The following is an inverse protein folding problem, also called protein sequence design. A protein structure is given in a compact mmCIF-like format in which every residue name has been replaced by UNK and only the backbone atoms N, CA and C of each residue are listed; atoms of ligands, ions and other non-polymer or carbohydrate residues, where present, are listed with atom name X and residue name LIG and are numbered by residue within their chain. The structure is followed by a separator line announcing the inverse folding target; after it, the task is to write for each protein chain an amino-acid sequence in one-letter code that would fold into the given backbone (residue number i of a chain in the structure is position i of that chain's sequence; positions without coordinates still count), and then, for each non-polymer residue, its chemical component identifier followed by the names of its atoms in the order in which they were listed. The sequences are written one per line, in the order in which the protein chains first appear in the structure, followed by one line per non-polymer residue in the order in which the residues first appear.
data_IF_562767464336
#
_entry.id   IF_562767464336
#
_cell.length_a   1.000
_cell.length_b   1.000
_cell.length_c   1.000
_cell.angle_alpha   90.00
_cell.angle_beta   90.00
_cell.angle_gamma   90.00
#
_symmetry.space_group_name_H-M   'P 1'
#
loop_
_entity.id
_entity.type
_entity.pdbx_description
1 polymer ?
#
# COMPACT_ATOMS: atom_id res chain seq x y z
N UNK A 1 5.66 27.09 0.16
CA UNK A 1 6.49 25.94 1.33
C UNK A 1 7.61 24.73 0.51
N UNK A 2 9.22 25.65 0.35
CA UNK A 2 9.46 24.84 -0.53
C UNK A 2 11.07 25.03 0.07
N UNK A 3 11.10 25.85 1.32
CA UNK A 3 12.43 26.44 1.78
C UNK A 3 13.12 25.66 2.51
N UNK A 4 12.25 25.41 3.53
CA UNK A 4 12.72 24.09 4.83
C UNK A 4 13.13 23.01 3.95
N UNK A 5 13.25 22.39 3.38
CA UNK A 5 13.37 21.23 2.50
C UNK A 5 15.05 20.97 2.42
N UNK A 6 16.05 22.06 1.94
CA UNK A 6 17.65 21.58 1.84
C UNK A 6 18.08 21.83 3.05
N UNK A 7 17.20 22.54 4.60
CA UNK A 7 17.85 22.81 5.59
C UNK A 7 17.70 21.59 6.38
N UNK A 8 17.08 20.84 6.32
CA UNK A 8 16.63 19.74 7.16
C UNK A 8 17.11 18.42 6.44
N UNK A 9 17.55 18.31 4.88
CA UNK A 9 18.66 17.69 4.46
C UNK A 9 19.95 17.97 4.85
N UNK A 10 20.34 19.32 4.99
CA UNK A 10 21.86 19.36 5.13
C UNK A 10 21.79 18.87 6.98
N UNK A 11 20.99 19.43 7.59
CA UNK A 11 21.10 18.80 9.58
C UNK A 11 21.05 17.41 9.31
N UNK A 12 20.02 16.44 8.80
CA UNK A 12 20.40 15.13 8.65
C UNK A 12 21.84 14.36 8.28
N UNK A 13 21.70 14.75 6.05
CA UNK A 13 23.44 14.60 6.60
C UNK A 13 24.79 14.74 7.56
N UNK A 14 24.41 15.83 8.12
CA UNK A 14 25.54 16.44 8.80
C UNK A 14 25.47 14.85 10.49
N UNK A 15 24.49 14.43 10.28
CA UNK A 15 23.85 13.42 11.42
C UNK A 15 24.37 12.10 10.67
N UNK A 16 24.40 11.74 9.60
CA UNK A 16 24.39 10.32 9.18
C UNK A 16 25.65 9.68 9.33
N UNK A 17 25.45 8.73 10.36
CA UNK A 17 26.54 7.46 10.28
C UNK A 17 26.97 7.04 9.21
N UNK A 18 26.61 6.95 8.24
CA UNK A 18 27.26 6.04 6.84
C UNK A 18 28.31 6.97 6.56
N UNK A 19 28.95 8.17 6.62
CA UNK A 19 30.18 8.95 6.74
C UNK A 19 31.26 7.88 7.29
N UNK A 20 31.03 7.09 7.81
CA UNK A 20 31.43 6.68 9.22
C UNK A 20 32.64 5.35 8.14
N UNK A 21 31.51 4.41 8.02
CA UNK A 21 31.34 3.51 6.74
C UNK A 21 32.32 3.65 5.25
N UNK A 22 31.89 4.82 4.86
CA UNK A 22 32.11 4.58 3.31
C UNK A 22 33.51 5.95 3.60
N UNK A 23 34.66 5.38 2.67
CA UNK A 23 35.67 5.28 3.10
C UNK A 23 36.29 7.04 3.21
N UNK A 24 37.24 7.43 3.86
CA UNK A 24 37.82 8.90 4.13
C UNK A 24 38.29 9.45 2.91
N UNK A 25 37.67 10.81 2.96
CA UNK A 25 38.47 11.96 1.86
C UNK A 25 40.36 11.56 2.24
N UNK A 26 41.19 10.93 1.25
CA UNK A 26 42.19 11.11 1.18
C UNK A 26 43.05 12.25 1.26
N UNK A 27 43.63 12.17 2.35
CA UNK A 27 44.44 13.57 2.57
C UNK A 27 45.25 14.37 1.34
N UNK A 28 45.06 15.59 1.30
CA UNK A 28 45.67 16.39 0.35
C UNK A 28 46.99 16.37 0.18
N UNK A 29 47.39 15.65 -0.82
CA UNK A 29 49.00 15.07 -0.99
C UNK A 29 49.73 16.29 -0.72
N UNK A 30 51.05 16.54 -0.04
CA UNK A 30 51.82 17.24 0.55
C UNK A 30 52.33 18.22 -1.03
N UNK A 31 52.47 17.68 -1.83
CA UNK A 31 53.20 17.90 -3.01
C UNK A 31 52.02 18.51 -4.11
N UNK A 32 51.03 17.83 -3.93
CA UNK A 32 49.67 19.23 -4.76
C UNK A 32 49.53 19.86 -3.92
N UNK A 33 49.71 20.35 -2.48
CA UNK A 33 49.38 22.10 -1.86
C UNK A 33 50.87 22.67 -2.48
N UNK A 34 51.74 22.26 -2.26
CA UNK A 34 52.72 22.82 -2.90
C UNK A 34 52.95 23.29 -4.71
N UNK A 35 52.46 22.98 -5.22
CA UNK A 35 52.28 22.92 -6.44
C UNK A 35 50.99 24.07 -6.49
N UNK A 36 50.31 23.79 -6.11
CA UNK A 36 49.03 25.18 -5.81
C UNK A 36 49.75 26.46 -5.41
N UNK A 37 50.47 26.77 -4.28
CA UNK A 37 50.93 27.77 -3.66
C UNK A 37 52.01 28.28 -4.82
N UNK A 38 52.89 27.50 -5.02
CA UNK A 38 53.67 28.15 -5.99
C UNK A 38 53.29 28.87 -7.36
N UNK A 39 52.29 27.91 -8.12
CA UNK A 39 51.06 28.48 -8.75
C UNK A 39 50.73 29.60 -8.68
N UNK A 40 49.66 29.68 -7.35
CA UNK A 40 48.77 30.96 -7.02
C UNK A 40 49.73 32.19 -7.19
N UNK A 41 51.06 32.13 -6.47
CA UNK A 41 51.92 33.19 -6.08
C UNK A 41 52.58 33.78 -7.39
N UNK A 42 53.34 33.13 -8.63
CA UNK A 42 53.18 32.99 -9.84
C UNK A 42 52.21 33.90 -10.85
N UNK A 43 50.66 33.17 -10.15
CA UNK A 43 49.75 33.98 -11.16
C UNK A 43 50.05 35.35 -10.85
N UNK A 44 50.06 35.79 -9.19
CA UNK A 44 49.85 37.01 -8.58
C UNK A 44 50.94 37.68 -9.40
N UNK A 45 51.91 37.34 -9.41
CA UNK A 45 53.39 37.89 -9.68
C UNK A 45 53.09 38.84 -11.25
N UNK A 46 52.30 37.82 -12.19
CA UNK A 46 52.03 37.88 -13.56
C UNK A 46 50.26 39.07 -13.22
N UNK A 47 49.60 38.92 -12.47
CA UNK A 47 48.36 39.77 -12.05
C UNK A 47 47.43 39.24 -13.14
N UNK A 48 47.39 37.50 -12.92
CA UNK A 48 46.28 36.89 -13.21
C UNK A 48 45.54 36.19 -12.38
N UNK A 49 44.49 36.84 -12.95
CA UNK A 49 43.25 36.39 -11.93
C UNK A 49 43.01 35.26 -11.84
N UNK A 50 42.85 34.25 -10.39
CA UNK A 50 42.97 32.95 -10.42
C UNK A 50 41.38 32.48 -9.09
N UNK A 51 41.09 31.23 -8.78
CA UNK A 51 39.53 30.55 -8.21
C UNK A 51 39.86 29.15 -8.29
N UNK A 52 40.47 29.11 -6.97
CA UNK A 52 39.99 27.54 -7.00
C UNK A 52 39.35 27.33 -5.69
N UNK A 53 38.33 26.19 -5.89
CA UNK A 53 37.83 25.95 -4.46
C UNK A 53 38.35 24.42 -4.36
N UNK A 54 38.94 24.02 -2.74
CA UNK A 54 38.89 22.97 -2.47
C UNK A 54 38.14 22.02 -1.86
N UNK A 55 37.43 21.49 -2.68
CA UNK A 55 35.90 20.07 -1.69
C UNK A 55 36.94 19.31 -0.51
N UNK A 56 35.71 19.27 0.50
CA UNK A 56 35.91 18.31 1.84
C UNK A 56 35.03 18.15 2.04
N UNK A 57 34.26 17.90 2.63
CA UNK A 57 33.19 16.90 3.71
C UNK A 57 31.69 17.04 3.12
N UNK A 58 31.30 18.68 2.28
CA UNK A 58 30.37 18.91 1.21
C UNK A 58 29.99 18.66 0.37
N UNK A 59 28.74 18.00 0.10
CA UNK A 59 28.57 18.02 -1.64
C UNK A 59 28.52 19.23 -2.46
N UNK A 60 29.51 19.57 -2.88
CA UNK A 60 29.44 20.46 -3.64
C UNK A 60 29.08 20.96 -4.73
N UNK A 61 28.41 19.83 -4.94
CA UNK A 61 27.64 19.40 -6.54
C UNK A 61 26.79 20.28 -7.04
N UNK A 62 25.92 20.58 -5.52
CA UNK A 62 24.59 21.72 -5.77
C UNK A 62 25.21 23.26 -5.79
N UNK A 63 26.80 23.62 -5.69
CA UNK A 63 26.81 24.96 -5.72
C UNK A 63 27.83 25.12 -7.26
N UNK A 64 28.07 24.02 -7.50
CA UNK A 64 29.28 24.23 -8.86
C UNK A 64 28.42 23.98 -10.24
N UNK A 65 27.95 24.70 -10.71
CA UNK A 65 27.00 24.73 -11.89
C UNK A 65 27.74 25.53 -13.02
N UNK A 66 27.40 24.84 -14.41
CA UNK A 66 27.59 25.05 -15.62
C UNK A 66 29.21 24.92 -15.91
N UNK A 67 29.98 24.26 -14.83
CA UNK A 67 31.36 23.59 -14.88
C UNK A 67 31.47 22.42 -15.87
N UNK A 68 32.99 22.45 -16.69
CA UNK A 68 33.27 21.64 -17.34
C UNK A 68 33.81 20.58 -16.66
N UNK A 69 33.88 19.23 -16.80
CA UNK A 69 33.98 18.24 -15.56
C UNK A 69 35.67 17.31 -16.18
N UNK A 70 36.60 17.39 -15.45
CA UNK A 70 38.17 17.67 -15.75
C UNK A 70 38.91 16.69 -14.87
N UNK A 71 39.04 15.30 -14.64
CA UNK A 71 39.64 14.34 -13.96
C UNK A 71 41.26 14.15 -13.87
N UNK A 72 41.85 15.71 -13.68
CA UNK A 72 42.50 15.87 -13.92
C UNK A 72 44.12 16.09 -12.81
N UNK A 73 45.16 15.40 -13.26
CA UNK A 73 46.20 15.48 -11.48
C UNK A 73 46.32 16.73 -11.03
N UNK A 74 46.66 17.54 -10.24
CA UNK A 74 47.05 19.03 -10.26
C UNK A 74 48.45 19.01 -10.43
N UNK A 75 49.17 20.43 -10.87
CA UNK A 75 50.50 20.03 -11.27
C UNK A 75 50.19 21.68 -11.49
N UNK A 76 51.91 22.38 -11.62
CA UNK A 76 51.98 24.04 -11.88
C UNK A 76 51.69 24.00 -12.71
N UNK A 77 52.46 23.10 -14.22
CA UNK A 77 51.91 23.57 -15.26
C UNK A 77 50.36 23.15 -15.94
N UNK A 78 49.54 22.68 -15.56
CA UNK A 78 48.34 22.56 -15.64
C UNK A 78 47.64 23.56 -15.03
N UNK A 79 47.91 24.24 -13.75
CA UNK A 79 47.03 25.19 -13.30
C UNK A 79 47.44 26.51 -13.83
N UNK A 80 48.30 26.82 -14.12
CA UNK A 80 49.08 28.06 -14.94
C UNK A 80 48.40 28.03 -16.28
N UNK A 81 47.92 26.67 -17.04
CA UNK A 81 47.45 27.02 -18.20
C UNK A 81 46.17 26.93 -18.40
N UNK A 82 45.44 26.78 -17.06
CA UNK A 82 43.92 27.00 -16.96
C UNK A 82 43.63 28.02 -17.06
N UNK A 83 44.72 29.19 -15.97
CA UNK A 83 44.18 30.64 -15.62
C UNK A 83 44.78 31.26 -16.42
N UNK A 84 45.54 31.07 -17.87
CA UNK A 84 46.11 32.07 -18.87
C UNK A 84 45.15 32.40 -19.09
N UNK A 85 44.78 33.95 -19.33
CA UNK A 85 43.85 34.82 -20.12
C UNK A 85 43.36 35.01 -21.50
N UNK A 86 44.26 34.11 -22.44
CA UNK A 86 43.80 33.28 -23.40
C UNK A 86 43.13 32.06 -23.30
N UNK A 87 42.78 31.17 -22.41
CA UNK A 87 42.28 29.70 -22.54
C UNK A 87 41.18 30.30 -22.17
N UNK A 88 40.35 29.26 -22.74
CA UNK A 88 39.04 28.88 -23.09
C UNK A 88 38.47 28.98 -21.34
N UNK A 89 39.23 27.78 -20.59
CA UNK A 89 39.03 27.47 -19.43
C UNK A 89 39.50 28.22 -18.32
N UNK A 90 39.83 29.91 -18.36
CA UNK A 90 40.04 30.21 -16.99
C UNK A 90 39.11 31.57 -16.86
N UNK A 91 37.75 30.83 -17.28
CA UNK A 91 36.29 31.88 -16.81
C UNK A 91 36.00 31.09 -15.80
N UNK A 92 35.85 31.39 -14.52
CA UNK A 92 35.08 30.70 -13.75
C UNK A 92 35.95 29.95 -12.67
N UNK A 93 35.76 29.19 -11.77
CA UNK A 93 36.46 28.21 -10.69
C UNK A 93 37.26 27.21 -11.29
N UNK A 94 38.45 27.18 -10.73
CA UNK A 94 38.49 25.26 -10.40
C UNK A 94 38.02 24.67 -9.25
N UNK A 95 37.51 23.70 -9.49
CA UNK A 95 37.18 22.58 -8.12
C UNK A 95 38.56 21.68 -7.71
N UNK A 96 38.52 21.63 -6.73
CA UNK A 96 39.71 20.24 -6.56
C UNK A 96 39.11 19.34 -5.31
N UNK A 97 39.36 18.10 -5.37
CA UNK A 97 38.73 17.18 -4.68
C UNK A 97 39.94 15.93 -5.07
N UNK A 98 40.49 15.46 -3.41
CA UNK A 98 41.53 14.32 -3.07
C UNK A 98 43.10 14.39 -3.93
N UNK A 99 43.17 15.41 -4.08
CA UNK A 99 44.31 15.95 -5.02
C UNK A 99 44.27 15.77 -6.67
N UNK A 100 43.06 15.65 -7.07
CA UNK A 100 42.58 15.78 -8.11
C UNK A 100 41.57 17.00 -8.71
N UNK A 101 41.67 17.80 -9.86
CA UNK A 101 40.90 18.46 -10.28
C UNK A 101 39.71 17.69 -10.58
N UNK A 102 39.06 18.15 -10.16
CA UNK A 102 37.54 17.61 -10.69
C UNK A 102 36.28 17.99 -11.94
N UNK A 103 36.65 19.68 -11.45
CA UNK A 103 36.08 20.07 -12.55
C UNK A 103 36.32 22.13 -12.79
N UNK A 104 36.41 22.42 -14.15
CA UNK A 104 37.14 23.76 -14.12
C UNK A 104 35.60 24.80 -14.77
N UNK A 105 35.95 26.19 -14.85
CA UNK A 105 34.69 27.14 -15.26
C UNK A 105 33.75 26.64 -14.06
N UNK A 106 33.77 26.43 -13.11
CA UNK A 106 32.60 26.46 -12.30
C UNK A 106 32.18 27.63 -11.81
N UNK A 107 31.01 28.12 -12.37
CA UNK A 107 30.13 28.89 -11.87
C UNK A 107 29.71 29.25 -10.06
N UNK A 108 29.90 29.77 -9.25
CA UNK A 108 29.76 29.92 -8.06
C UNK A 108 28.87 30.91 -7.31
N UNK A 109 28.34 30.37 -6.35
CA UNK A 109 27.25 31.24 -5.76
C UNK A 109 28.10 32.76 -5.45
N UNK A 110 27.57 34.04 -5.46
CA UNK A 110 28.40 34.96 -5.14
C UNK A 110 27.95 35.27 -3.63
N UNK A 111 28.70 36.09 -3.15
CA UNK A 111 28.02 36.79 -1.23
C UNK A 111 27.46 37.66 -1.76
N UNK A 112 26.55 37.83 -0.72
CA UNK A 112 24.98 38.84 -1.17
C UNK A 112 25.78 39.52 0.49
N UNK A 113 26.53 39.95 1.26
CA UNK A 113 27.51 40.42 1.84
C UNK A 113 27.75 42.13 1.82
N UNK A 114 26.67 42.89 2.08
CA UNK A 114 26.45 44.54 1.56
C UNK A 114 27.82 45.19 2.29
N UNK A 115 28.41 44.68 3.19
CA UNK A 115 29.74 45.12 4.29
C UNK A 115 31.11 44.53 3.05
N UNK A 116 31.01 43.95 2.06
CA UNK A 116 32.18 43.15 2.02
C UNK A 116 32.92 44.43 1.16
N UNK A 117 34.15 44.95 1.20
CA UNK A 117 34.69 45.77 1.19
C UNK A 117 34.96 46.09 -0.77
N UNK A 118 34.28 47.25 -1.04
CA UNK A 118 34.49 47.64 -2.55
C UNK A 118 35.20 47.14 -3.83
N UNK A 119 36.46 46.94 -3.02
CA UNK A 119 38.09 46.57 -3.56
C UNK A 119 38.00 44.80 -4.26
N UNK A 120 36.94 44.06 -3.66
CA UNK A 120 36.72 42.88 -3.57
C UNK A 120 35.40 42.90 -5.22
N UNK A 121 36.47 42.31 -6.32
CA UNK A 121 35.73 42.04 -7.25
C UNK A 121 35.29 40.60 -7.30
N UNK A 122 34.37 39.93 -8.47
CA UNK A 122 33.05 39.15 -8.59
C UNK A 122 34.21 38.16 -8.16
N UNK A 123 35.49 37.55 -8.35
CA UNK A 123 36.19 36.26 -7.99
C UNK A 123 36.22 35.96 -6.47
N UNK A 124 36.29 37.42 -6.08
CA UNK A 124 36.36 37.51 -4.29
C UNK A 124 35.27 36.80 -3.67
N UNK A 125 33.76 37.13 -4.22
CA UNK A 125 32.63 37.45 -3.98
C UNK A 125 31.64 36.12 -4.23
N UNK A 126 32.90 35.30 -5.39
CA UNK A 126 32.26 33.98 -5.56
C UNK A 126 33.06 32.79 -4.09
N UNK A 127 33.92 33.46 -4.17
CA UNK A 127 34.86 32.82 -3.22
C UNK A 127 34.30 32.73 -1.74
N UNK A 128 34.32 34.07 -1.71
CA UNK A 128 33.66 34.07 -0.49
C UNK A 128 32.00 33.46 -0.01
N UNK A 129 31.22 33.33 -1.14
CA UNK A 129 29.90 33.12 -1.15
C UNK A 129 29.88 31.34 -1.36
N UNK A 130 31.04 30.88 -1.79
CA UNK A 130 30.54 29.45 -1.46
C UNK A 130 31.45 28.93 -0.58
N UNK A 131 31.94 29.38 0.03
CA UNK A 131 32.56 29.08 1.88
C UNK A 131 31.83 29.40 2.78
N UNK A 132 30.42 30.31 2.37
CA UNK A 132 29.49 30.78 3.28
C UNK A 132 28.48 29.44 3.35
N UNK A 133 28.06 29.11 2.27
CA UNK A 133 27.31 27.78 1.97
C UNK A 133 27.28 26.61 2.20
N UNK A 134 28.67 26.23 1.98
CA UNK A 134 29.68 24.77 2.54
C UNK A 134 31.11 25.14 3.43
N UNK A 135 31.30 23.87 3.29
CA UNK A 135 32.94 23.79 4.39
C UNK A 135 33.93 23.56 3.46
N UNK A 136 33.96 23.92 2.09
CA UNK A 136 34.89 24.36 1.20
C UNK A 136 36.11 25.29 1.72
N UNK A 137 36.74 25.76 1.12
CA UNK A 137 38.22 26.26 1.04
C UNK A 137 38.28 26.95 -0.17
N UNK A 138 38.55 28.19 -0.51
CA UNK A 138 38.63 28.87 -2.03
C UNK A 138 40.28 29.93 -1.68
N UNK A 139 40.61 29.44 -2.54
CA UNK A 139 41.75 30.60 -2.92
C UNK A 139 41.75 31.28 -4.01
N UNK A 140 41.81 32.65 -4.23
CA UNK A 140 41.69 33.48 -4.63
C UNK A 140 42.90 34.48 -5.70
N UNK A 141 43.16 34.72 -6.60
CA UNK A 141 43.92 35.66 -7.32
C UNK A 141 43.36 37.03 -7.30
N UNK A 142 44.00 38.20 -6.88
CA UNK A 142 43.69 39.27 -7.76
C UNK A 142 44.56 39.54 -8.57
N UNK A 143 43.38 39.49 -10.33
CA UNK A 143 44.22 40.41 -11.23
C UNK A 143 44.53 41.58 -11.25
N UNK A 144 43.68 42.76 -10.39
CA UNK A 144 44.12 44.09 -9.92
C UNK A 144 45.83 44.33 -9.47
N UNK A 145 45.21 43.68 -8.08
CA UNK A 145 46.23 43.82 -7.05
C UNK A 145 47.27 43.20 -7.29
N UNK A 146 47.07 41.53 -7.96
CA UNK A 146 48.41 40.21 -7.98
C UNK A 146 48.39 40.02 -6.25
N UNK A 147 47.48 40.33 -5.39
CA UNK A 147 47.53 39.49 -4.07
C UNK A 147 46.75 38.61 -3.75
N UNK A 148 47.30 37.10 -3.10
CA UNK A 148 46.33 36.25 -2.80
C UNK A 148 45.70 36.41 -1.28
N UNK A 149 44.62 35.65 -1.62
CA UNK A 149 43.62 35.53 -0.10
C UNK A 149 42.54 34.52 -0.43
N UNK A 150 43.19 33.52 0.88
CA UNK A 150 42.30 32.55 1.38
C UNK A 150 40.56 32.92 1.87
N UNK A 151 39.79 32.20 1.52
CA UNK A 151 38.62 32.03 2.18
C UNK A 151 37.89 31.06 2.41
N UNK A 152 37.65 30.87 3.99
CA UNK A 152 36.84 29.77 4.31
C UNK A 152 35.70 30.20 5.63
N UNK A 153 34.73 29.71 5.68
CA UNK A 153 33.61 30.10 6.64
C UNK A 153 33.25 31.22 6.18
N UNK A 154 33.17 31.77 4.86
CA UNK A 154 32.83 33.38 4.83
C UNK A 154 33.46 34.24 5.16
N UNK A 155 34.98 33.73 6.00
CA UNK A 155 36.10 34.73 6.40
C UNK A 155 37.55 34.70 5.25
N UNK A 156 37.47 36.02 4.76
CA UNK A 156 38.67 35.89 3.50
C UNK A 156 39.81 37.05 4.47
N UNK A 157 41.09 36.56 4.59
CA UNK A 157 42.15 36.53 4.74
C UNK A 157 43.48 36.72 3.87
N UNK A 158 43.92 37.67 3.70
CA UNK A 158 45.43 37.67 2.87
C UNK A 158 46.25 36.86 3.00
N UNK A 159 47.16 36.46 2.26
CA UNK A 159 48.10 35.21 2.11
C UNK A 159 49.82 35.93 2.03
N UNK A 160 50.83 36.46 2.16
CA UNK A 160 51.98 37.04 2.08
C UNK A 160 52.81 36.09 1.19
N UNK A 161 53.20 34.92 1.00
CA UNK A 161 54.03 34.62 0.94
C UNK A 161 53.67 32.85 0.53
N UNK A 162 53.87 31.81 -0.26
CA UNK A 162 53.84 30.73 -0.37
C UNK A 162 53.68 29.35 0.28
N UNK A 163 54.86 30.05 1.43
CA UNK A 163 55.57 28.74 2.95
C UNK A 163 53.87 29.01 4.09
N UNK A 164 53.40 30.14 4.19
CA UNK A 164 52.43 30.51 4.89
C UNK A 164 51.02 29.80 4.59
N UNK A 165 51.29 30.09 3.11
CA UNK A 165 49.50 29.58 2.26
C UNK A 165 49.73 28.22 2.61
N UNK A 166 51.41 27.22 2.77
CA UNK A 166 51.15 26.05 2.30
C UNK A 166 51.11 25.77 3.84
N UNK A 167 51.50 26.17 4.72
CA UNK A 167 51.20 26.07 6.36
C UNK A 167 49.58 25.91 6.80
N UNK A 168 49.00 27.02 5.93
CA UNK A 168 47.38 27.11 6.35
C UNK A 168 46.59 25.75 5.31
N UNK A 169 46.96 25.78 4.00
CA UNK A 169 46.08 24.96 3.71
C UNK A 169 46.63 23.65 3.85
N UNK A 170 47.83 23.30 4.72
CA UNK A 170 47.95 21.97 5.41
C UNK A 170 47.14 21.84 6.58
N UNK A 171 47.39 22.63 7.73
CA UNK A 171 46.38 22.92 8.97
C UNK A 171 45.16 22.58 8.27
N UNK A 172 44.51 23.36 7.29
CA UNK A 172 42.85 23.18 6.95
C UNK A 172 42.74 21.62 6.47
N UNK A 173 43.10 21.09 5.66
CA UNK A 173 43.10 19.99 4.81
C UNK A 173 43.62 18.52 5.59
N UNK A 174 44.74 19.05 5.90
CA UNK A 174 45.20 17.47 6.90
C UNK A 174 44.15 17.69 8.37
N UNK A 175 43.27 16.28 7.99
CA UNK A 175 42.65 15.87 9.10
C UNK A 175 44.03 15.53 9.83
N UNK A 176 44.12 15.11 11.05
CA UNK A 176 45.43 15.38 12.32
C UNK A 176 45.34 13.43 11.66
N UNK A 177 46.28 12.90 10.93
CA UNK A 177 46.77 11.63 10.65
C UNK A 177 47.24 11.05 12.19
N UNK A 178 46.71 10.11 12.74
CA UNK A 178 47.42 9.00 12.97
C UNK A 178 48.53 9.75 14.25
N UNK A 179 48.26 9.71 15.50
CA UNK A 179 48.90 8.55 16.35
C UNK A 179 47.46 7.98 17.05
N UNK A 180 46.75 6.73 16.37
CA UNK A 180 46.66 5.64 17.31
C UNK A 180 46.60 4.51 15.81
N UNK A 181 47.45 3.89 15.87
CA UNK A 181 48.03 2.63 15.58
C UNK A 181 47.57 1.93 17.42
N UNK A 182 46.19 0.36 16.81
CA UNK A 182 45.88 -0.11 17.78
C UNK A 182 44.93 0.54 19.26
N UNK A 183 43.76 -0.46 19.56
CA UNK A 183 42.85 -1.70 19.69
C UNK A 183 41.73 -1.97 19.17
N UNK A 184 41.25 -2.30 18.14
CA UNK A 184 39.82 -2.26 17.83
C UNK A 184 38.74 -2.87 18.42
N UNK A 185 39.74 -3.94 19.60
CA UNK A 185 39.41 -5.36 20.60
C UNK A 185 39.24 -4.52 21.83
N UNK A 186 39.87 -3.03 21.55
CA UNK A 186 39.37 -2.25 22.95
C UNK A 186 38.28 -1.41 22.78
N UNK A 187 38.01 -0.95 21.29
CA UNK A 187 36.81 -0.39 21.28
C UNK A 187 35.51 -0.69 21.22
N UNK A 188 35.12 -1.77 21.25
CA UNK A 188 34.13 -2.96 20.52
C UNK A 188 34.22 -3.25 22.59
N UNK A 189 34.93 -3.77 23.67
CA UNK A 189 34.96 -4.13 24.75
C UNK A 189 34.69 -2.61 25.48
N UNK A 190 35.27 -2.02 25.19
CA UNK A 190 34.72 -0.70 25.88
C UNK A 190 33.63 0.05 26.01
N UNK A 191 32.75 0.29 26.79
CA UNK A 191 30.90 1.19 26.54
C UNK A 191 30.20 -0.37 26.69
N UNK A 192 30.74 -1.40 27.15
CA UNK A 192 29.58 -2.58 26.70
C UNK A 192 28.61 -2.11 27.24
N UNK A 193 28.33 -1.19 28.32
CA UNK A 193 26.72 -1.55 28.80
C UNK A 193 25.65 -0.41 28.41
N UNK A 194 25.90 0.68 27.46
CA UNK A 194 24.92 1.03 26.60
C UNK A 194 25.08 0.68 25.10
N UNK A 195 25.85 -0.09 25.27
CA UNK A 195 26.00 -1.03 23.71
C UNK A 195 24.84 -2.21 23.85
N UNK A 196 24.78 -2.98 25.09
CA UNK A 196 23.92 -4.20 25.91
C UNK A 196 22.55 -3.40 25.56
N UNK A 197 22.31 -2.14 26.31
CA UNK A 197 21.35 -1.30 27.24
C UNK A 197 20.36 -1.33 25.52
N UNK A 198 21.03 -0.80 24.43
CA UNK A 198 21.08 -0.08 23.12
C UNK A 198 20.17 -1.50 22.36
N UNK A 199 20.89 -2.55 22.28
CA UNK A 199 20.60 -3.98 21.60
C UNK A 199 19.41 -4.37 22.32
N UNK A 200 19.41 -4.61 23.77
CA UNK A 200 18.07 -5.05 24.49
C UNK A 200 17.07 -4.39 23.55
N UNK A 201 17.12 -2.87 24.14
CA UNK A 201 15.93 -2.16 23.64
C UNK A 201 15.26 -2.21 22.36
N UNK A 202 16.57 -1.94 21.30
CA UNK A 202 15.87 -2.29 20.22
C UNK A 202 15.51 -4.06 19.81
N UNK A 203 15.90 -5.11 20.68
CA UNK A 203 15.34 -6.23 20.21
C UNK A 203 13.82 -6.17 21.28
N UNK A 204 13.42 -5.76 22.29
CA UNK A 204 12.42 -6.04 22.99
C UNK A 204 11.87 -4.87 22.43
N UNK A 205 11.71 -3.88 21.69
CA UNK A 205 10.98 -2.93 20.73
C UNK A 205 10.51 -3.84 19.44
N UNK A 206 11.43 -4.54 18.54
CA UNK A 206 11.46 -5.52 17.80
C UNK A 206 10.22 -6.60 17.73
N UNK A 207 10.82 -7.27 19.09
CA UNK A 207 9.70 -8.16 19.34
C UNK A 207 8.11 -7.87 20.00
N UNK A 208 8.07 -6.55 20.61
CA UNK A 208 7.23 -5.71 21.10
C UNK A 208 6.25 -5.30 19.23
N UNK A 209 7.27 -4.88 18.71
CA UNK A 209 6.37 -4.25 17.21
C UNK A 209 5.96 -5.36 16.13
N UNK A 210 7.08 -6.55 16.27
CA UNK A 210 7.08 -7.37 15.45
C UNK A 210 6.78 -8.74 15.52
N UNK A 211 6.60 -8.86 16.57
CA UNK A 211 6.35 -10.28 17.49
C UNK A 211 4.60 -10.88 17.85
N UNK A 212 3.90 -9.81 17.58
CA UNK A 212 2.60 -10.48 17.94
C UNK A 212 2.28 -11.64 16.51
N UNK A 213 2.16 -12.86 17.11
CA UNK A 213 1.88 -14.18 15.81
C UNK A 213 0.33 -13.16 15.35
N UNK A 214 -0.08 -12.86 14.57
CA UNK A 214 -1.80 -13.02 13.89
C UNK A 214 -1.59 -13.80 13.48
N UNK A 215 -2.69 -14.79 15.02
CA UNK A 215 -3.79 -16.16 14.64
C UNK A 215 -4.60 -16.00 13.84
N UNK A 216 -4.42 -17.26 13.10
CA UNK A 216 -5.82 -17.57 12.25
C UNK A 216 -6.25 -18.40 12.82
N UNK A 217 -7.71 -17.95 12.76
CA UNK A 217 -8.70 -18.69 13.42
C UNK A 217 -9.96 -19.19 12.32
N UNK A 218 -10.43 -20.10 12.72
CA UNK A 218 -11.41 -20.56 11.31
C UNK A 218 -13.26 -20.59 12.33
N UNK A 219 -13.67 -20.23 11.56
CA UNK A 219 -14.77 -19.92 12.72
C UNK A 219 -16.49 -20.19 10.80
N UNK A 220 -17.35 -20.40 11.83
CA UNK A 220 -18.11 -21.17 11.09
C UNK A 220 -19.39 -19.95 10.59
N UNK A 221 -19.18 -19.07 9.74
CA UNK A 221 -20.25 -18.30 9.16
C UNK A 221 -21.47 -18.56 8.32
N UNK A 222 -22.52 -18.18 8.63
CA UNK A 222 -24.00 -17.91 7.85
C UNK A 222 -23.30 -17.55 6.68
N UNK A 223 -23.70 -18.13 5.42
CA UNK A 223 -23.73 -17.44 4.50
C UNK A 223 -25.37 -17.35 3.39
N UNK A 224 -25.18 -16.33 2.88
CA UNK A 224 -26.45 -15.16 2.69
C UNK A 224 -26.25 -15.24 0.69
N UNK A 225 -27.41 -15.95 0.10
CA UNK A 225 -27.72 -15.46 -1.07
C UNK A 225 -28.58 -13.84 -1.13
N UNK A 226 -27.87 -13.15 -2.28
CA UNK A 226 -28.73 -11.84 -2.47
C UNK A 226 -28.90 -11.68 -4.00
N UNK A 227 -29.26 -10.83 -4.41
CA UNK A 227 -30.07 -10.51 -5.76
C UNK A 227 -30.59 -11.63 -6.58
N UNK A 228 -31.37 -12.30 -6.20
CA UNK A 228 -31.27 -13.87 -7.06
C UNK A 228 -32.86 -12.96 -7.82
N UNK A 229 -32.88 -13.94 -8.85
CA UNK A 229 -33.30 -13.10 -10.09
C UNK A 229 -35.09 -13.51 -9.84
N UNK A 230 -36.07 -12.32 -9.76
CA UNK A 230 -37.34 -12.85 -9.22
C UNK A 230 -38.37 -13.94 -9.63
N UNK A 231 -37.46 -14.61 -11.25
CA UNK A 231 -38.51 -16.03 -11.62
C UNK A 231 -37.29 -17.09 -11.32
N UNK A 232 -36.77 -17.25 -10.98
CA UNK A 232 -35.89 -18.20 -10.27
C UNK A 232 -35.88 -18.78 -8.69
N UNK A 233 -35.47 -20.45 -8.64
CA UNK A 233 -35.52 -20.46 -6.99
C UNK A 233 -34.51 -21.54 -7.01
N UNK A 234 -33.74 -21.64 -5.64
CA UNK A 234 -32.91 -22.55 -5.76
C UNK A 234 -33.77 -24.04 -5.23
N UNK A 235 -33.12 -25.10 -6.06
CA UNK A 235 -33.19 -26.42 -5.85
C UNK A 235 -32.33 -27.28 -5.21
N UNK A 236 -33.00 -28.10 -4.33
CA UNK A 236 -31.92 -28.94 -3.78
C UNK A 236 -31.54 -28.65 -2.51
N UNK A 237 -30.20 -29.59 -2.43
CA UNK A 237 -29.17 -28.88 -1.01
C UNK A 237 -28.88 -27.40 -0.89
N UNK A 238 -29.01 -26.72 0.19
CA UNK A 238 -28.59 -25.24 0.45
C UNK A 238 -27.37 -25.90 1.33
N UNK A 239 -26.10 -24.90 0.90
CA UNK A 239 -25.05 -24.40 2.04
C UNK A 239 -25.81 -23.37 2.69
N UNK A 240 -25.58 -23.26 3.64
CA UNK A 240 -26.09 -22.27 4.48
C UNK A 240 -25.19 -22.14 5.68
N UNK A 241 -23.86 -22.27 5.66
CA UNK A 241 -22.85 -21.85 6.53
C UNK A 241 -21.40 -22.31 5.46
N UNK A 242 -20.54 -21.17 6.43
CA UNK A 242 -19.11 -21.36 5.56
C UNK A 242 -18.32 -21.34 6.74
N UNK A 243 -17.01 -21.75 6.36
CA UNK A 243 -15.79 -21.81 7.10
C UNK A 243 -15.14 -20.44 6.57
N UNK A 244 -14.73 -19.74 7.08
CA UNK A 244 -13.72 -18.61 7.27
C UNK A 244 -12.81 -18.40 8.64
N UNK A 245 -11.40 -18.65 7.67
CA UNK A 245 -10.34 -18.13 8.58
C UNK A 245 -9.98 -16.54 8.60
N UNK A 246 -9.89 -15.99 9.38
CA UNK A 246 -9.83 -14.86 10.15
C UNK A 246 -8.34 -14.90 10.52
N UNK A 247 -7.50 -13.72 10.37
CA UNK A 247 -6.27 -13.02 10.54
C UNK A 247 -6.40 -12.23 11.42
N UNK A 248 -5.74 -11.85 12.54
CA UNK A 248 -5.72 -10.41 13.44
C UNK A 248 -5.30 -10.90 14.81
N UNK A 249 -5.71 -9.98 15.26
CA UNK A 249 -4.97 -10.12 16.99
C UNK A 249 -5.87 -10.60 17.81
N UNK A 250 -5.32 -11.54 18.52
CA UNK A 250 -5.75 -12.51 19.34
C UNK A 250 -6.97 -11.84 20.44
N UNK A 251 -6.87 -10.80 20.70
CA UNK A 251 -7.85 -10.29 21.88
C UNK A 251 -9.21 -9.70 21.11
N UNK A 252 -9.26 -9.59 19.79
CA UNK A 252 -10.03 -8.96 18.66
C UNK A 252 -11.16 -10.44 18.00
N UNK A 253 -10.06 -11.52 17.37
CA UNK A 253 -10.69 -12.97 17.48
C UNK A 253 -11.50 -13.28 18.16
N UNK A 254 -11.50 -13.43 19.26
CA UNK A 254 -11.91 -14.36 20.38
C UNK A 254 -13.21 -13.26 21.13
N UNK A 255 -13.21 -11.77 20.64
CA UNK A 255 -14.57 -11.36 21.07
C UNK A 255 -15.37 -11.01 20.09
N UNK A 256 -14.82 -11.50 19.06
CA UNK A 256 -16.10 -11.82 17.71
C UNK A 256 -16.96 -12.68 17.41
N UNK A 257 -18.10 -11.94 17.60
CA UNK A 257 -19.46 -13.81 17.76
C UNK A 257 -19.54 -13.96 15.90
N UNK A 258 -19.51 -14.97 16.08
CA UNK A 258 -19.71 -15.93 14.54
C UNK A 258 -21.27 -15.23 13.95
N UNK A 259 -21.81 -14.72 14.31
CA UNK A 259 -23.34 -14.39 14.35
C UNK A 259 -23.03 -12.47 13.50
N UNK A 260 -21.81 -12.01 13.70
CA UNK A 260 -21.30 -10.38 13.51
C UNK A 260 -21.06 -10.90 11.83
N UNK A 261 -20.50 -12.24 11.50
CA UNK A 261 -19.92 -12.38 10.44
C UNK A 261 -21.09 -13.00 9.54
N UNK A 262 -20.99 -12.33 8.19
CA UNK A 262 -22.16 -13.05 7.02
C UNK A 262 -21.31 -13.47 6.01
N UNK A 263 -21.73 -14.18 5.35
CA UNK A 263 -20.87 -14.15 4.19
C UNK A 263 -21.88 -13.88 2.89
N UNK A 264 -22.12 -13.07 2.36
CA UNK A 264 -22.87 -12.76 0.54
C UNK A 264 -22.34 -13.36 -0.19
N UNK A 265 -23.26 -13.96 -0.99
CA UNK A 265 -23.60 -14.16 -2.76
C UNK A 265 -24.41 -13.76 -3.17
N UNK A 266 -23.82 -13.37 -4.35
CA UNK A 266 -24.43 -12.50 -5.04
C UNK A 266 -25.11 -13.49 -6.45
N UNK A 267 -26.22 -13.47 -6.67
CA UNK A 267 -27.20 -14.75 -7.60
C UNK A 267 -27.31 -14.01 -9.05
N UNK A 268 -26.53 -12.49 -9.45
CA UNK A 268 -27.84 -11.58 -10.09
C UNK A 268 -27.24 -12.10 -11.65
N UNK A 269 -25.92 -12.46 -11.54
CA UNK A 269 -25.59 -12.97 -12.97
C UNK A 269 -25.80 -14.52 -13.10
N UNK A 270 -26.71 -14.91 -12.24
CA UNK A 270 -26.49 -16.32 -12.04
C UNK A 270 -27.71 -17.40 -13.25
N UNK A 271 -27.44 -18.14 -14.03
CA UNK A 271 -28.71 -18.72 -15.20
C UNK A 271 -29.24 -19.96 -14.88
N UNK A 272 -30.30 -19.99 -15.50
CA UNK A 272 -31.21 -21.96 -15.07
C UNK A 272 -30.23 -22.59 -15.61
N UNK A 273 -30.03 -23.88 -14.50
CA UNK A 273 -29.25 -24.73 -14.29
C UNK A 273 -28.17 -24.90 -13.11
N UNK A 274 -26.86 -25.42 -12.96
CA UNK A 274 -26.15 -25.38 -12.37
C UNK A 274 -25.16 -24.46 -12.17
N UNK A 275 -25.03 -23.68 -10.98
CA UNK A 275 -24.10 -22.10 -11.12
C UNK A 275 -22.85 -23.30 -10.10
N UNK A 276 -21.69 -22.60 -10.89
CA UNK A 276 -20.83 -22.52 -9.78
C UNK A 276 -20.08 -21.49 -8.96
N UNK A 277 -20.42 -21.32 -8.10
CA UNK A 277 -20.14 -19.86 -7.42
C UNK A 277 -18.74 -19.60 -6.52
N UNK A 278 -17.72 -19.21 -7.39
CA UNK A 278 -16.68 -18.62 -6.18
C UNK A 278 -16.65 -17.85 -5.41
N UNK A 279 -15.94 -18.54 -3.80
CA UNK A 279 -16.62 -17.93 -2.94
C UNK A 279 -14.83 -17.06 -2.30
N UNK A 280 -14.54 -15.58 -2.51
CA UNK A 280 -13.39 -14.85 -2.37
C UNK A 280 -13.69 -14.21 -0.86
N UNK A 281 -12.85 -14.12 -0.12
CA UNK A 281 -12.62 -12.72 0.94
C UNK A 281 -13.63 -11.73 0.84
N UNK A 282 -13.44 -11.04 -0.43
CA UNK A 282 -14.38 -10.29 -0.42
C UNK A 282 -16.14 -10.50 -0.35
N UNK A 283 -16.71 -11.68 -0.63
CA UNK A 283 -17.80 -12.36 0.08
C UNK A 283 -18.43 -11.75 1.54
N UNK A 284 -16.72 -11.93 2.25
CA UNK A 284 -17.35 -11.94 4.03
C UNK A 284 -16.66 -10.16 4.43
N UNK A 285 -17.82 -9.51 5.12
CA UNK A 285 -17.33 -8.86 5.75
C UNK A 285 -16.86 -8.74 7.14
N UNK A 286 -15.53 -7.87 6.72
CA UNK A 286 -14.28 -8.53 8.26
C UNK A 286 -15.07 -7.22 9.09
N UNK A 287 -14.67 -7.00 10.36
CA UNK A 287 -14.51 -6.30 11.15
C UNK A 287 -13.33 -5.77 11.45
N UNK A 288 -13.31 -4.45 11.68
CA UNK A 288 -12.21 -3.49 11.62
C UNK A 288 -11.07 -4.17 12.28
N UNK A 289 -9.66 -4.07 11.85
CA UNK A 289 -8.81 -4.64 12.54
C UNK A 289 -8.50 -5.98 12.49
N UNK A 290 -9.20 -6.84 11.58
CA UNK A 290 -9.12 -8.26 10.90
C UNK A 290 -9.05 -8.54 9.43
N UNK A 291 -8.55 -9.59 9.01
CA UNK A 291 -8.46 -9.71 7.76
C UNK A 291 -9.15 -11.06 7.38
N UNK A 292 -10.20 -11.15 6.13
CA UNK A 292 -10.43 -12.92 5.74
C UNK A 292 -9.30 -13.21 5.09
N UNK A 293 -8.52 -14.38 5.56
CA UNK A 293 -7.70 -14.68 5.00
C UNK A 293 -7.91 -16.11 4.25
N UNK A 294 -9.20 -16.74 4.17
CA UNK A 294 -9.45 -17.78 3.20
C UNK A 294 -10.74 -18.47 3.76
N UNK A 295 -11.45 -18.11 2.55
CA UNK A 295 -13.15 -19.30 2.89
C UNK A 295 -13.20 -20.74 2.05
N UNK A 296 -13.43 -21.22 2.58
CA UNK A 296 -14.25 -22.70 2.46
C UNK A 296 -15.59 -23.32 2.89
N UNK A 297 -15.51 -24.12 1.89
CA UNK A 297 -15.16 -24.17 0.38
C UNK A 297 -14.88 -22.97 -0.43
N UNK A 298 -14.18 -22.86 -1.40
CA UNK A 298 -13.77 -21.96 -2.23
C UNK A 298 -14.65 -21.87 -3.03
N UNK A 299 -15.49 -22.79 -3.53
CA UNK A 299 -16.89 -22.77 -4.74
C UNK A 299 -17.92 -23.41 -3.91
N UNK A 300 -19.07 -22.76 -4.06
CA UNK A 300 -20.43 -23.38 -3.73
C UNK A 300 -21.19 -23.60 -5.19
N UNK A 301 -21.72 -24.94 -4.98
CA UNK A 301 -22.40 -26.06 -6.50
C UNK A 301 -23.82 -25.16 -6.11
N UNK A 302 -24.84 -24.52 -6.78
CA UNK A 302 -26.11 -23.49 -6.52
C UNK A 302 -27.04 -24.62 -8.14
N UNK A 303 -28.08 -25.03 -7.90
CA UNK A 303 -29.06 -25.23 -8.48
C UNK A 303 -30.12 -24.68 -8.68
N UNK A 304 -30.05 -23.41 -9.59
CA UNK A 304 -31.42 -22.88 -10.06
C UNK A 304 -32.77 -23.13 -10.95
N UNK A 305 -33.57 -23.34 -10.57
CA UNK A 305 -34.53 -23.48 -11.55
C UNK A 305 -35.62 -22.46 -11.91
N UNK A 306 -35.94 -21.89 -13.31
CA UNK A 306 -37.14 -21.09 -13.71
C UNK A 306 -38.29 -21.75 -12.95
N UNK A 307 -39.06 -20.52 -12.52
CA UNK A 307 -40.67 -20.65 -11.79
C UNK A 307 -41.59 -20.97 -12.93
N UNK A 308 -42.48 -22.20 -13.27
CA UNK A 308 -42.90 -21.88 -14.08
C UNK A 308 -44.54 -21.85 -13.47
N UNK A 309 -45.61 -21.52 -14.03
CA UNK A 309 -46.71 -21.80 -13.53
C UNK A 309 -47.68 -23.21 -14.60
N UNK A 310 -48.60 -23.91 -13.80
CA UNK A 310 -48.94 -25.13 -14.40
C UNK A 310 -50.29 -25.12 -13.60
N UNK A 311 -51.49 -25.58 -14.63
CA UNK A 311 -52.71 -26.14 -14.36
C UNK A 311 -52.88 -27.38 -13.83
N UNK A 312 -53.13 -28.14 -12.90
CA UNK A 312 -53.60 -29.17 -12.37
C UNK A 312 -54.82 -29.65 -11.87
N UNK A 313 -55.36 -30.86 -11.94
CA UNK A 313 -56.50 -31.14 -11.64
C UNK A 313 -56.63 -30.86 -9.79
N UNK A 314 -57.92 -30.77 -9.78
CA UNK A 314 -57.88 -30.64 -7.87
C UNK A 314 -58.78 -32.10 -7.79
N UNK A 315 -58.23 -32.31 -6.79
CA UNK A 315 -58.94 -34.32 -6.40
C UNK A 315 -59.60 -33.68 -4.71
N UNK A 316 -60.87 -33.79 -4.64
CA UNK A 316 -61.34 -34.00 -3.22
C UNK A 316 -61.07 -35.24 -2.56
N UNK A 317 -60.44 -35.50 -1.29
CA UNK A 317 -59.79 -36.25 -0.19
C UNK A 317 -60.67 -36.83 0.75
N UNK A 318 -61.37 -37.69 0.52
CA UNK A 318 -62.93 -38.10 1.10
C UNK A 318 -62.42 -39.15 2.10
N UNK A 319 -62.68 -38.96 3.36
CA UNK A 319 -62.38 -39.65 4.66
C UNK A 319 -63.53 -40.41 5.35
N UNK A 320 -63.28 -41.95 5.86
CA UNK A 320 -64.49 -41.99 6.21
C UNK A 320 -65.44 -43.06 5.24
N UNK A 321 -66.76 -43.74 5.47
CA UNK A 321 -67.62 -44.14 5.33
C UNK A 321 -69.09 -43.10 4.94
N UNK A 322 -69.81 -43.28 4.00
CA UNK A 322 -71.00 -42.49 4.49
C UNK A 322 -72.17 -43.34 5.32
N UNK A 323 -72.90 -42.64 5.81
CA UNK A 323 -74.02 -43.43 6.81
C UNK A 323 -74.91 -44.16 6.25
N UNK A 324 -75.41 -45.66 6.14
CA UNK A 324 -76.31 -46.22 5.30
C UNK A 324 -77.60 -46.00 6.03
N UNK A 325 -78.49 -45.69 5.25
CA UNK A 325 -78.67 -45.94 3.81
C UNK A 325 -77.86 -45.25 2.66
N UNK A 326 -77.35 -44.34 2.80
CA UNK A 326 -76.83 -43.14 1.72
C UNK A 326 -75.69 -43.94 0.85
N UNK A 327 -75.54 -43.56 -0.44
CA UNK A 327 -74.71 -44.04 -1.80
C UNK A 327 -74.19 -42.82 -1.71
N UNK A 328 -73.23 -42.75 -2.52
CA UNK A 328 -72.53 -41.68 -3.54
C UNK A 328 -72.45 -41.34 -4.78
N UNK A 329 -72.89 -40.59 -5.20
CA UNK A 329 -73.32 -40.27 -6.65
C UNK A 329 -72.74 -39.89 -7.43
N UNK A 330 -72.33 -38.49 -6.59
CA UNK A 330 -70.51 -38.15 -7.56
C UNK A 330 -70.41 -37.05 -6.81
N UNK A 331 -68.72 -36.46 -7.01
CA UNK A 331 -68.66 -35.33 -6.07
C UNK A 331 -67.91 -34.56 -7.21
N UNK A 332 -68.41 -33.39 -7.32
CA UNK A 332 -67.38 -32.21 -7.84
C UNK A 332 -66.97 -31.15 -7.20
N UNK A 333 -66.02 -30.75 -8.04
CA UNK A 333 -65.01 -29.62 -7.19
C UNK A 333 -64.62 -28.75 -8.47
N UNK A 334 -65.32 -27.33 -7.44
CA UNK A 334 -65.36 -26.14 -8.41
C UNK A 334 -63.87 -25.02 -7.76
N UNK A 335 -63.30 -24.74 -8.38
CA UNK A 335 -62.90 -25.16 -10.04
C UNK A 335 -62.18 -26.32 -9.69
N UNK A 336 -62.31 -27.12 -11.20
CA UNK A 336 -61.81 -28.16 -11.20
C UNK A 336 -60.07 -28.31 -11.39
N UNK A 337 -60.41 -27.10 -11.93
CA UNK A 337 -58.02 -26.99 -12.18
C UNK A 337 -57.83 -25.72 -11.09
N UNK A 338 -56.62 -26.44 -10.87
CA UNK A 338 -56.07 -24.82 -10.29
C UNK A 338 -54.34 -24.72 -10.74
N UNK A 339 -54.03 -23.32 -10.94
CA UNK A 339 -52.77 -22.98 -11.48
C UNK A 339 -51.78 -23.33 -10.49
N UNK A 340 -50.79 -23.99 -9.95
CA UNK A 340 -49.95 -24.29 -9.16
C UNK A 340 -48.80 -23.42 -9.86
N UNK A 341 -47.60 -22.39 -8.86
CA UNK A 341 -46.21 -21.90 -8.95
C UNK A 341 -45.00 -22.60 -8.74
N UNK A 342 -44.27 -22.81 -9.36
CA UNK A 342 -43.02 -23.42 -8.83
C UNK A 342 -42.24 -23.74 -9.37
N UNK A 343 -40.37 -24.45 -8.77
CA UNK A 343 -39.78 -25.18 -9.80
C UNK A 343 -40.20 -25.93 -10.73
N UNK A 344 -39.74 -25.76 -11.96
CA UNK A 344 -40.10 -26.30 -12.93
C UNK A 344 -39.77 -28.07 -13.05
N UNK A 345 -38.77 -28.45 -12.04
CA UNK A 345 -38.59 -30.17 -11.50
C UNK A 345 -39.60 -30.71 -10.88
N UNK A 346 -40.53 -29.50 -9.71
CA UNK A 346 -41.39 -30.10 -8.63
C UNK A 346 -42.28 -30.13 -9.50
N UNK A 347 -43.16 -28.76 -10.00
CA UNK A 347 -43.89 -28.96 -10.77
C UNK A 347 -44.21 -29.88 -11.75
N UNK A 348 -43.49 -30.49 -12.76
CA UNK A 348 -43.67 -31.65 -13.15
C UNK A 348 -43.71 -33.50 -12.91
N UNK A 349 -43.66 -33.28 -11.02
CA UNK A 349 -44.13 -34.26 -10.42
C UNK A 349 -45.90 -34.13 -10.17
N UNK A 350 -46.22 -33.00 -9.72
CA UNK A 350 -47.33 -32.84 -9.11
C UNK A 350 -48.44 -33.45 -10.58
N UNK A 351 -49.36 -34.24 -10.05
CA UNK A 351 -50.00 -35.09 -11.24
C UNK A 351 -51.49 -34.42 -10.84
N UNK A 352 -51.91 -34.07 -9.47
CA UNK A 352 -53.12 -33.40 -8.81
C UNK A 352 -52.37 -33.02 -7.33
N UNK A 353 -53.99 -32.18 -6.92
CA UNK A 353 -53.87 -31.43 -5.56
C UNK A 353 -55.22 -31.90 -4.92
N UNK A 354 -55.02 -32.36 -4.20
CA UNK A 354 -55.96 -32.83 -2.95
C UNK A 354 -56.26 -32.01 -2.06
N UNK A 355 -57.72 -31.70 -1.99
CA UNK A 355 -58.18 -30.97 -0.74
C UNK A 355 -57.64 -31.41 0.72
N UNK A 356 -58.21 -30.75 1.60
CA UNK A 356 -58.26 -31.29 3.15
C UNK A 356 -58.98 -32.06 3.18
N UNK A 357 -58.96 -33.30 4.20
CA UNK A 357 -59.88 -34.32 4.33
C UNK A 357 -60.97 -33.89 4.95
N UNK A 358 -62.10 -34.59 3.81
CA UNK A 358 -64.00 -34.33 4.03
C UNK A 358 -64.07 -35.49 4.27
N UNK A 359 -64.96 -35.44 5.93
CA UNK A 359 -65.24 -36.34 6.37
C UNK A 359 -66.80 -37.13 6.53
N UNK A 360 -66.92 -38.07 5.88
CA UNK A 360 -68.02 -38.74 4.84
C UNK A 360 -69.22 -39.06 5.81
N UNK A 361 -68.69 -39.21 7.12
CA UNK A 361 -69.28 -39.78 8.88
C UNK A 361 -70.57 -38.91 8.77
N UNK A 362 -70.46 -37.72 8.57
CA UNK A 362 -71.31 -36.30 9.40
C UNK A 362 -72.55 -35.86 8.32
N UNK A 363 -72.56 -36.58 7.07
CA UNK A 363 -73.12 -36.65 5.71
C UNK A 363 -74.45 -37.27 5.87
N UNK A 364 -75.56 -36.39 5.40
CA UNK A 364 -77.06 -36.52 5.91
C UNK A 364 -77.77 -36.47 4.91
N UNK A 365 -77.07 -35.26 3.94
CA UNK A 365 -77.89 -35.28 2.12
C UNK A 365 -76.79 -34.29 1.63
N UNK A 366 -77.49 -33.80 0.35
CA UNK A 366 -76.49 -33.48 -0.27
C UNK A 366 -75.72 -31.99 0.12
N UNK A 367 -74.61 -31.88 -0.02
CA UNK A 367 -73.91 -30.69 1.15
C UNK A 367 -72.90 -29.91 -0.13
N UNK A 368 -72.76 -29.01 0.22
CA UNK A 368 -71.68 -28.23 -0.84
C UNK A 368 -70.93 -27.68 0.62
N UNK A 369 -69.30 -27.56 0.36
CA UNK A 369 -67.95 -26.96 1.56
C UNK A 369 -67.35 -26.31 0.88
N UNK A 370 -66.50 -25.25 1.38
CA UNK A 370 -65.53 -25.30 1.32
C UNK A 370 -64.40 -25.66 1.45
N UNK A 371 -63.49 -26.10 0.91
CA UNK A 371 -62.23 -27.40 1.58
C UNK A 371 -61.12 -26.49 1.33
N UNK A 372 -59.86 -26.29 1.83
CA UNK A 372 -58.94 -25.63 1.53
C UNK A 372 -57.66 -26.77 0.96
N UNK A 373 -57.05 -26.18 0.24
CA UNK A 373 -56.54 -27.28 -0.61
C UNK A 373 -54.94 -27.67 0.17
N UNK A 374 -54.97 -28.98 -0.20
CA UNK A 374 -53.82 -29.21 0.49
C UNK A 374 -52.09 -29.53 -0.26
N UNK A 375 -51.36 -28.70 0.21
CA UNK A 375 -50.27 -28.61 -0.93
C UNK A 375 -48.94 -29.14 -0.13
N UNK A 376 -48.49 -29.77 -0.59
CA UNK A 376 -47.60 -31.28 0.64
C UNK A 376 -46.39 -30.76 0.21
N UNK A 377 -45.71 -29.72 -1.23
CA UNK A 377 -44.56 -29.26 -1.33
C UNK A 377 -44.40 -28.13 -0.81
N UNK A 378 -43.43 -27.14 0.34
CA UNK A 378 -43.14 -26.01 0.23
C UNK A 378 -42.81 -25.24 -0.56
N UNK A 379 -41.87 -26.06 -1.67
CA UNK A 379 -41.83 -24.91 -2.97
C UNK A 379 -42.83 -24.49 -3.83
N UNK A 380 -43.67 -25.39 -4.14
CA UNK A 380 -45.24 -25.41 -4.83
C UNK A 380 -45.90 -24.31 -4.29
N UNK A 381 -46.49 -23.39 -4.84
CA UNK A 381 -47.38 -22.41 -4.25
C UNK A 381 -48.60 -22.15 -5.24
N UNK A 382 -49.98 -21.47 -4.61
CA UNK A 382 -51.13 -21.32 -5.58
C UNK A 382 -50.03 -19.78 -6.25
N UNK A 383 -50.96 -19.86 -7.71
CA UNK A 383 -50.58 -18.53 -8.16
C UNK A 383 -51.68 -17.61 -7.82
N UNK A 384 -50.85 -16.13 -7.66
CA UNK A 384 -51.51 -14.96 -7.38
C UNK A 384 -52.91 -15.04 -7.35
N UNK A 385 -53.57 -15.30 -8.22
CA UNK A 385 -55.07 -15.11 -8.67
C UNK A 385 -55.66 -16.28 -8.57
N UNK A 386 -55.47 -17.00 -7.72
CA UNK A 386 -56.04 -18.83 -7.58
C UNK A 386 -56.27 -18.72 -6.11
N UNK A 387 -57.74 -19.13 -6.18
CA UNK A 387 -58.68 -19.20 -4.53
C UNK A 387 -57.78 -20.42 -4.01
N UNK A 388 -57.34 -20.16 -2.44
CA UNK A 388 -57.01 -21.27 -1.56
C UNK A 388 -58.15 -22.11 -1.18
N UNK A 389 -58.81 -22.23 -1.20
CA UNK A 389 -60.18 -22.97 -0.88
C UNK A 389 -61.07 -23.19 -2.11
N UNK A 390 -61.68 -24.53 -2.40
CA UNK A 390 -62.23 -24.71 -3.59
C UNK A 390 -63.40 -25.49 -2.69
N UNK A 391 -64.78 -25.65 -3.92
CA UNK A 391 -65.96 -25.84 -3.37
C UNK A 391 -66.08 -27.11 -3.47
N UNK A 392 -66.13 -28.16 -2.92
CA UNK A 392 -66.69 -29.67 -3.23
C UNK A 392 -68.34 -29.53 -2.85
N UNK A 393 -68.79 -30.20 -3.87
CA UNK A 393 -70.23 -30.45 -4.01
C UNK A 393 -70.79 -31.92 -3.98
N UNK A 394 -70.91 -32.55 -3.13
CA UNK A 394 -71.23 -34.16 -2.74
C UNK A 394 -72.87 -34.16 -2.94
N UNK A 395 -73.11 -35.03 -4.10
CA UNK A 395 -74.56 -35.95 -4.00
C UNK A 395 -74.65 -37.03 -3.28
N UNK A 396 -75.62 -37.39 -2.90
CA UNK A 396 -75.94 -38.63 -2.30
C UNK A 396 -77.23 -38.65 -2.12
N UNK A 397 -77.54 -40.08 -2.46
CA UNK A 397 -79.13 -41.04 -2.50
C UNK A 397 -79.25 -41.69 -1.90
N UNK A 398 -80.21 -41.94 -1.24
CA UNK A 398 -80.93 -42.88 -0.49
C UNK A 398 -81.34 -44.33 -0.97
N UNK A 399 -80.42 -45.17 -0.90
CA UNK A 399 -80.77 -45.98 -1.39
C UNK A 399 -82.04 -46.69 -0.86
N UNK A 400 -82.88 -47.38 -1.99
CA UNK A 400 -84.06 -48.43 -1.54
C UNK A 400 -83.36 -50.05 -0.86
N UNK A 401 -84.22 -49.79 0.55
CA UNK A 401 -83.56 -50.76 0.79
C UNK A 401 -84.23 -52.00 0.43
N UNK A 402 -82.99 -53.53 0.57
CA UNK A 402 -83.69 -54.41 0.27
C UNK A 402 -83.61 -54.89 1.78
#
# INVERSE_FOLDING_TARGET
MVVFQSEIRQVLDRMSPVRFFIGRPEALDRMVVEDVAKTVFDLAQRRIGALIVFKRQDLLEDFLKGGVPLDGRVSQEVLSSIFLPQSPAHDGAIAIQGGRIVAMRCYLPLSDNPDLPQKYGTRHRAGIGITERSDAIALIVSEERGEVSLAVRGRIERIDNADDLKTRLESMMVSPQQKTRENWQGAFTANLAPKIISFVLVCILWVFIGGQPRAEVWMTVPLEYRNMPANMEIVGDLVNRVEVGIRGPRSLISSISSDQLKAHVDLSQSMSGVNHIRLTPDNVRAPLGTEVAKVAPSSVRIRLEDIKARAVPVKPHLVGKLPRPLRLMGVAVEPPEIVLQGPAGNLKRVREVFTEPVELGDLTEDTQMSVALEITSPQIRLAPDQPLHVTVSIRVEKGKGS
#
